data_IF_556540123050
#
_entry.id   IF_556540123050
#
_cell.length_a   1.000
_cell.length_b   1.000
_cell.length_c   1.000
_cell.angle_alpha   90.00
_cell.angle_beta   90.00
_cell.angle_gamma   90.00
#
_symmetry.space_group_name_H-M   'P 1'
#
loop_
_entity.id
_entity.type
_entity.pdbx_description
1 polymer ?
#
# COMPACT_ATOMS: atom_id res chain seq x y z
N UNK A 1 4.78 -8.17 5.87
CA UNK A 1 3.34 -7.73 5.63
C UNK A 1 3.28 -6.41 5.24
N UNK A 2 2.39 -6.12 4.41
CA UNK A 2 2.30 -4.08 3.72
C UNK A 2 2.46 -3.33 4.89
N UNK A 3 2.57 -3.28 6.21
CA UNK A 3 2.49 -2.09 7.66
C UNK A 3 3.48 -2.30 7.85
N UNK A 4 4.66 -3.15 7.58
CA UNK A 4 6.08 -2.72 7.92
C UNK A 4 6.89 -0.96 7.14
N UNK A 5 6.17 -0.61 5.77
CA UNK A 5 6.38 1.36 6.35
C UNK A 5 5.70 2.23 7.58
N UNK A 6 4.57 1.66 8.40
CA UNK A 6 3.90 2.11 9.00
C UNK A 6 4.88 2.39 10.24
N UNK A 7 5.47 1.07 10.60
CA UNK A 7 6.57 0.84 11.36
C UNK A 7 7.81 1.46 11.57
N UNK A 8 8.25 1.41 10.67
CA UNK A 8 9.54 1.90 9.87
C UNK A 8 9.31 3.86 9.67
N UNK A 9 8.33 4.50 10.25
CA UNK A 9 7.79 5.91 9.91
C UNK A 9 7.21 6.07 11.10
N UNK A 10 7.53 5.17 11.96
CA UNK A 10 7.21 6.53 13.32
C UNK A 10 7.96 6.70 13.89
N UNK A 11 7.73 8.17 14.25
CA UNK A 11 8.48 8.85 14.44
C UNK A 11 7.97 9.84 15.62
N UNK A 12 9.25 10.06 16.70
CA UNK A 12 8.60 11.39 18.19
C UNK A 12 8.33 12.43 17.38
N UNK A 13 7.26 13.06 17.78
CA UNK A 13 6.80 14.53 16.78
C UNK A 13 5.84 14.79 15.97
N UNK A 14 5.47 13.51 15.35
CA UNK A 14 4.19 13.78 14.36
C UNK A 14 3.06 14.13 14.92
N UNK A 15 2.10 14.50 14.28
CA UNK A 15 1.08 15.00 14.36
C UNK A 15 -0.18 13.36 14.11
N UNK A 16 -1.06 13.82 14.96
CA UNK A 16 -2.28 12.20 15.10
C UNK A 16 -2.46 12.24 13.31
N UNK A 17 -2.21 11.08 13.11
CA UNK A 17 -2.90 10.61 11.57
C UNK A 17 -1.66 10.95 10.80
N UNK A 18 -0.31 11.08 10.90
CA UNK A 18 0.60 11.88 10.10
C UNK A 18 1.56 10.58 10.21
N UNK A 19 2.09 9.86 9.07
CA UNK A 19 3.34 9.35 8.58
C UNK A 19 4.60 9.87 8.78
N UNK A 20 5.66 9.47 9.10
CA UNK A 20 6.63 10.24 8.52
C UNK A 20 6.97 10.62 7.38
N UNK A 21 7.51 11.56 6.54
CA UNK A 21 7.52 11.52 5.29
C UNK A 21 8.45 10.87 4.22
N UNK A 22 9.45 10.72 4.62
CA UNK A 22 10.37 9.70 4.40
C UNK A 22 10.20 8.26 4.23
N UNK A 23 8.54 7.61 4.79
CA UNK A 23 7.71 6.44 4.11
C UNK A 23 6.71 6.70 3.01
N UNK A 24 6.09 7.81 3.34
CA UNK A 24 5.36 8.22 2.18
C UNK A 24 5.56 7.86 0.94
N UNK A 25 6.61 7.78 -0.38
CA UNK A 25 6.48 7.39 -1.76
C UNK A 25 6.80 5.68 -0.97
N UNK A 26 7.41 5.15 -0.13
CA UNK A 26 7.28 3.55 -0.23
C UNK A 26 5.97 2.81 0.23
N UNK A 27 4.90 3.67 1.10
CA UNK A 27 3.30 3.36 1.28
C UNK A 27 2.46 3.64 0.18
N UNK A 28 2.69 5.08 -0.63
CA UNK A 28 2.02 4.99 -1.75
C UNK A 28 2.68 4.34 -2.87
N UNK A 29 3.52 3.79 -2.71
CA UNK A 29 4.08 2.60 -3.98
C UNK A 29 3.40 1.44 -3.54
N UNK A 30 3.26 1.03 -2.30
CA UNK A 30 2.77 -0.08 -2.59
C UNK A 30 1.05 -0.49 -1.85
N UNK A 31 0.33 0.96 -1.55
CA UNK A 31 -1.08 0.47 -1.51
C UNK A 31 -1.71 1.86 -3.15
N UNK A 32 -0.91 1.69 -4.25
CA UNK A 32 -1.54 1.47 -5.48
C UNK A 32 -1.96 -0.05 -6.14
N UNK A 33 -3.23 0.11 -6.41
CA UNK A 33 -4.01 -1.13 -7.55
C UNK A 33 -3.07 -1.60 -8.60
N UNK A 34 -2.50 -0.61 -9.20
CA UNK A 34 -1.31 -1.47 -10.32
C UNK A 34 -0.11 -2.17 -9.89
N UNK A 35 0.23 -1.98 -8.91
CA UNK A 35 1.24 -2.71 -7.86
C UNK A 35 0.64 -4.65 -8.12
N UNK A 36 -0.05 -4.66 -7.17
CA UNK A 36 -0.58 -6.13 -7.21
C UNK A 36 -1.10 -6.52 -8.81
N UNK A 37 -1.84 -5.61 -9.53
CA UNK A 37 -2.28 -6.41 -10.88
C UNK A 37 -0.83 -6.71 -11.59
N UNK A 38 0.00 -5.77 -11.58
CA UNK A 38 1.62 -6.22 -12.00
C UNK A 38 1.71 -7.23 -11.58
N UNK A 39 2.05 -7.81 -10.37
CA UNK A 39 2.18 -9.15 -9.50
C UNK A 39 1.22 -10.14 -10.36
N UNK A 40 0.21 -9.91 -10.07
CA UNK A 40 -0.88 -11.09 -10.96
C UNK A 40 -0.13 -11.56 -12.40
N UNK A 41 -0.04 -10.29 -12.92
CA UNK A 41 0.15 -10.72 -14.70
C UNK A 41 1.51 -11.30 -14.69
N UNK A 42 2.46 -10.75 -13.96
CA UNK A 42 3.61 -11.33 -14.28
C UNK A 42 3.90 -13.54 -13.28
N UNK A 43 3.20 -13.06 -12.53
CA UNK A 43 2.42 -14.30 -12.31
C UNK A 43 2.17 -15.32 -13.13
N UNK A 44 1.16 -15.11 -13.40
CA UNK A 44 0.37 -15.64 -15.02
C UNK A 44 1.30 -16.14 -16.02
N UNK A 45 1.80 -15.13 -16.71
CA UNK A 45 2.66 -14.70 -17.41
C UNK A 45 3.85 -15.79 -17.62
N UNK A 46 4.79 -15.18 -16.58
CA UNK A 46 6.02 -15.32 -16.71
C UNK A 46 6.21 -16.81 -15.79
N UNK A 47 5.57 -16.66 -14.51
CA UNK A 47 5.93 -17.45 -13.32
C UNK A 47 4.55 -19.13 -13.35
N UNK A 48 3.87 -18.56 -14.28
CA UNK A 48 2.72 -19.70 -14.16
C UNK A 48 2.37 -20.73 -12.46
N UNK A 49 2.62 -19.31 -11.82
CA UNK A 49 2.63 -19.55 -10.18
C UNK A 49 0.94 -19.54 -9.58
N UNK A 50 0.50 -20.12 -9.15
CA UNK A 50 -1.21 -20.21 -8.35
C UNK A 50 -0.86 -19.45 -7.04
N UNK A 51 0.32 -19.32 -6.85
CA UNK A 51 0.18 -19.32 -5.20
C UNK A 51 1.07 -17.30 -5.43
N UNK A 52 1.53 -17.05 -6.50
CA UNK A 52 2.09 -15.99 -6.82
C UNK A 52 0.77 -15.09 -7.17
N UNK A 53 -0.55 -15.66 -7.76
CA UNK A 53 -1.69 -14.91 -8.04
C UNK A 53 -2.32 -14.59 -6.77
N UNK A 54 -2.43 -15.81 -6.37
CA UNK A 54 -3.16 -15.67 -4.34
C UNK A 54 -2.41 -14.34 -3.97
N UNK A 55 -1.08 -14.43 -3.80
CA UNK A 55 -0.63 -13.41 -3.15
C UNK A 55 -0.91 -12.02 -3.30
N UNK A 56 -1.27 -11.63 -5.19
CA UNK A 56 -1.16 -10.67 -5.51
C UNK A 56 -3.08 -10.60 -5.40
N UNK A 57 -3.91 -11.09 -5.36
CA UNK A 57 -5.16 -11.40 -5.28
C UNK A 57 -5.18 -11.13 -3.61
N UNK A 58 -4.52 -11.13 -2.70
CA UNK A 58 -4.63 -10.80 -1.25
C UNK A 58 -4.38 -9.55 -1.09
N UNK A 59 -3.26 -8.91 -1.77
CA UNK A 59 -2.65 -7.84 -2.08
C UNK A 59 -3.95 -7.09 -2.34
N UNK A 60 -4.66 -7.15 -3.35
CA UNK A 60 -5.82 -6.57 -3.98
C UNK A 60 -6.60 -5.82 -3.32
N UNK A 61 -7.42 -7.22 -2.46
CA UNK A 61 -8.32 -7.03 -1.66
C UNK A 61 -8.04 -6.34 0.14
N UNK A 62 -6.48 -6.41 0.11
CA UNK A 62 -6.43 -6.04 1.17
C UNK A 62 -6.02 -4.35 0.45
N UNK A 63 -5.50 -3.88 -0.38
CA UNK A 63 -6.44 -2.19 -0.93
C UNK A 63 -7.54 -2.14 -0.81
N UNK A 64 -8.24 -3.14 -1.44
CA UNK A 64 -9.41 -3.03 -1.52
C UNK A 64 -10.59 -2.47 0.07
N UNK A 65 -10.01 -3.29 0.87
CA UNK A 65 -10.60 -3.33 2.17
C UNK A 65 -10.15 -1.81 2.54
N UNK A 66 -8.77 -1.27 3.14
CA UNK A 66 -8.39 0.07 3.31
C UNK A 66 -9.21 0.95 2.16
N UNK A 67 -9.34 1.29 1.55
CA UNK A 67 -10.28 2.18 0.43
C UNK A 67 -11.34 2.40 1.20
N UNK A 68 -12.34 1.02 1.03
CA UNK A 68 -13.71 0.62 2.14
C UNK A 68 -13.84 1.36 2.84
N UNK A 69 -12.81 0.92 4.45
CA UNK A 69 -12.72 1.85 5.57
C UNK A 69 -12.03 3.44 5.59
N UNK A 70 -12.10 3.83 4.58
CA UNK A 70 -11.62 5.65 4.49
C UNK A 70 -9.89 5.30 4.64
N UNK A 71 -9.42 4.23 4.38
CA UNK A 71 -7.60 4.68 4.81
C UNK A 71 -7.78 5.40 2.86
N UNK A 72 -6.26 6.25 2.70
CA UNK A 72 -5.83 7.13 1.83
C UNK A 72 -4.45 6.48 1.35
N UNK A 73 -4.25 7.12 0.37
CA UNK A 73 -2.71 7.74 -0.37
C UNK A 73 -2.55 8.83 0.99
N UNK A 74 -0.86 8.77 0.93
CA UNK A 74 -0.19 9.87 1.85
C UNK A 74 -0.21 11.02 0.91
N UNK A 75 -0.31 12.80 1.27
CA UNK A 75 0.31 13.43 1.38
C UNK A 75 1.96 13.59 1.37
N UNK A 76 2.77 14.30 0.74
CA UNK A 76 4.30 14.81 0.73
C UNK A 76 4.53 14.48 2.44
N UNK A 77 3.76 15.24 2.67
CA UNK A 77 3.74 15.83 4.42
C UNK A 77 3.23 14.64 5.18
N UNK A 78 2.59 13.73 5.26
CA UNK A 78 2.75 11.93 5.51
C UNK A 78 1.44 11.89 6.12
N UNK A 79 0.08 12.96 5.59
CA UNK A 79 -1.33 13.23 5.70
C UNK A 79 -2.17 12.28 5.11
N UNK A 80 -3.33 11.65 5.13
CA UNK A 80 -4.10 11.45 4.29
C UNK A 80 -4.69 12.36 3.34
N UNK A 81 -4.49 11.87 2.08
CA UNK A 81 -5.30 12.58 0.74
C UNK A 81 -6.47 12.49 1.02
N UNK A 82 -7.07 13.71 0.92
CA UNK A 82 -8.97 13.62 1.09
C UNK A 82 -9.17 13.19 -0.36
N UNK A 83 -10.18 12.41 -0.82
CA UNK A 83 -10.84 11.99 -1.65
C UNK A 83 -11.37 13.11 -2.68
N UNK A 84 -10.46 13.14 -4.16
CA UNK A 84 -11.00 14.26 -4.75
C UNK A 84 -12.36 13.93 -5.39
#
# INVERSE_FOLDING_TARGET
APDLPLLLGAAPGLARGQIHPRAVPLYNAVHRFWMPLALIAVALALLRSSSWVVAGLAWLAHIAFDRSSGFGLRSPEGFQRKPT
#
